data_IF_304422386886
#
_entry.id   IF_304422386886
#
_cell.length_a   1.000
_cell.length_b   1.000
_cell.length_c   1.000
_cell.angle_alpha   90.00
_cell.angle_beta   90.00
_cell.angle_gamma   90.00
#
_symmetry.space_group_name_H-M   'P 1'
#
loop_
_entity.id
_entity.type
_entity.pdbx_description
1 polymer ?
#
# COMPACT_ATOMS: atom_id res chain seq x y z
N UNK A 1 -17.25 -3.16 21.35
CA UNK A 1 -17.13 -4.08 19.53
C UNK A 1 -18.39 -3.19 18.34
N UNK A 2 -17.89 -3.21 17.67
CA UNK A 2 -18.37 -2.66 16.43
C UNK A 2 -19.10 -3.44 15.14
N UNK A 3 -19.92 -3.46 14.84
CA UNK A 3 -20.27 -4.43 13.74
C UNK A 3 -21.26 -3.39 12.66
N UNK A 4 -20.72 -3.65 11.44
CA UNK A 4 -21.73 -3.02 10.78
C UNK A 4 -21.39 -3.42 8.97
N UNK A 5 -22.41 -3.91 8.31
CA UNK A 5 -22.17 -4.34 7.05
C UNK A 5 -21.14 -5.48 6.69
N UNK A 6 -21.03 -6.37 7.70
CA UNK A 6 -20.56 -7.74 7.79
C UNK A 6 -18.87 -7.25 8.42
N UNK A 7 -18.57 -6.21 8.24
CA UNK A 7 -17.10 -5.57 8.80
C UNK A 7 -17.54 -5.63 10.76
N UNK A 8 -16.03 -6.10 11.15
CA UNK A 8 -16.10 -5.86 13.20
C UNK A 8 -14.93 -5.17 13.32
N UNK A 9 -14.91 -4.88 14.28
CA UNK A 9 -13.89 -4.30 15.21
C UNK A 9 -14.11 -4.53 16.42
N UNK A 10 -12.60 -4.91 17.06
CA UNK A 10 -13.22 -5.58 18.53
C UNK A 10 -11.59 -4.82 19.30
N UNK A 11 -12.25 -4.09 20.29
CA UNK A 11 -11.58 -4.15 21.27
C UNK A 11 -10.85 -5.29 22.17
N UNK A 12 -10.23 -6.23 22.40
CA UNK A 12 -9.76 -7.36 23.30
C UNK A 12 -9.30 -6.72 24.93
N UNK A 13 -8.93 -5.49 24.71
CA UNK A 13 -9.00 -4.75 25.78
C UNK A 13 -9.82 -4.40 27.00
N UNK A 14 -11.31 -4.33 26.29
CA UNK A 14 -12.37 -4.25 26.90
C UNK A 14 -12.53 -5.28 28.02
N UNK A 15 -13.57 -5.21 28.89
CA UNK A 15 -13.86 -5.62 30.26
C UNK A 15 -14.20 -7.04 29.80
N UNK A 16 -15.59 -6.89 29.01
CA UNK A 16 -16.10 -8.25 28.66
C UNK A 16 -14.92 -9.51 28.19
N UNK A 17 -13.70 -9.07 27.40
CA UNK A 17 -13.16 -9.85 27.45
C UNK A 17 -11.79 -10.00 28.35
N UNK A 18 -11.58 -9.14 29.15
CA UNK A 18 -10.61 -9.11 30.18
C UNK A 18 -11.17 -10.06 31.81
N UNK A 19 -11.98 -10.31 31.55
CA UNK A 19 -12.91 -10.96 33.18
C UNK A 19 -12.01 -12.05 33.62
N UNK A 20 -11.57 -12.02 34.24
CA UNK A 20 -10.59 -13.22 34.93
C UNK A 20 -9.33 -13.59 34.14
N UNK A 21 -8.87 -12.95 33.34
CA UNK A 21 -8.12 -12.75 32.29
C UNK A 21 -7.05 -11.54 32.21
N UNK A 22 -5.24 -11.79 32.17
CA UNK A 22 -5.00 -10.60 32.08
C UNK A 22 -4.98 -9.78 30.47
N UNK A 23 -4.66 -8.54 30.74
CA UNK A 23 -5.04 -7.91 28.96
C UNK A 23 -4.08 -8.46 28.23
N UNK A 24 -5.01 -8.01 27.08
CA UNK A 24 -4.07 -9.16 25.52
C UNK A 24 -2.76 -8.47 25.26
N UNK A 25 -2.58 -7.16 25.50
CA UNK A 25 -1.44 -6.90 25.41
C UNK A 25 -0.01 -7.73 26.33
N UNK A 26 -0.54 -7.98 27.25
CA UNK A 26 0.42 -8.69 27.98
C UNK A 26 0.44 -10.11 28.16
N UNK A 27 -0.93 -10.85 27.99
CA UNK A 27 -0.95 -11.78 27.57
C UNK A 27 -1.75 -12.19 26.19
N UNK A 28 -1.00 -12.85 25.21
CA UNK A 28 -1.43 -12.41 23.88
C UNK A 28 -2.90 -13.95 23.99
N UNK A 29 -3.00 -14.91 25.04
CA UNK A 29 -4.01 -15.90 24.54
C UNK A 29 -5.13 -15.33 24.47
N UNK A 30 -5.86 -14.82 24.63
CA UNK A 30 -7.20 -14.01 24.30
C UNK A 30 -7.08 -13.85 22.66
N UNK A 31 -6.42 -13.04 22.53
CA UNK A 31 -6.18 -12.73 20.88
C UNK A 31 -5.90 -14.03 20.35
N UNK A 32 -5.20 -15.01 20.25
CA UNK A 32 -4.93 -16.18 19.96
C UNK A 32 -6.37 -16.84 19.51
N UNK A 33 -6.92 -16.73 20.59
CA UNK A 33 -8.45 -17.63 20.65
C UNK A 33 -9.06 -17.00 20.03
N UNK A 34 -9.05 -15.93 19.91
CA UNK A 34 -9.96 -14.84 18.83
C UNK A 34 -9.96 -15.14 17.34
N UNK A 35 -8.39 -15.27 17.30
CA UNK A 35 -7.61 -15.14 15.87
C UNK A 35 -8.53 -16.96 14.97
N UNK A 36 -8.27 -17.82 15.82
CA UNK A 36 -8.50 -19.34 15.47
C UNK A 36 -9.51 -19.56 15.35
N UNK A 37 -10.93 -18.89 16.60
CA UNK A 37 -11.77 -18.72 15.82
C UNK A 37 -12.42 -18.71 13.80
N UNK A 38 -11.40 -17.74 13.31
CA UNK A 38 -11.22 -17.85 12.46
C UNK A 38 -11.42 -18.88 11.58
N UNK A 39 -10.80 -20.00 11.66
CA UNK A 39 -10.87 -21.27 10.85
C UNK A 39 -12.34 -21.06 10.18
N UNK A 40 -13.26 -21.19 11.40
CA UNK A 40 -14.76 -21.77 11.08
C UNK A 40 -15.71 -20.25 10.44
N UNK A 41 -15.25 -19.28 10.13
CA UNK A 41 -15.64 -17.87 9.31
C UNK A 41 -15.15 -17.54 8.15
N UNK A 42 -15.85 -18.67 7.27
CA UNK A 42 -14.85 -18.32 5.60
C UNK A 42 -15.26 -17.25 5.11
N UNK A 43 -16.61 -16.42 5.34
CA UNK A 43 -16.50 -15.50 5.00
C UNK A 43 -15.80 -13.91 5.31
N UNK A 44 -15.02 -14.19 6.60
CA UNK A 44 -13.77 -13.05 7.24
C UNK A 44 -12.84 -13.41 6.00
N UNK A 45 -12.40 -12.25 4.82
CA UNK A 45 -11.21 -12.67 3.85
C UNK A 45 -10.43 -11.97 4.52
N UNK A 46 -10.24 -10.58 5.40
CA UNK A 46 -8.90 -10.20 5.98
C UNK A 46 -9.21 -9.85 7.53
N UNK A 47 -8.00 -9.82 7.94
CA UNK A 47 -7.90 -9.61 9.44
C UNK A 47 -7.23 -8.44 10.16
N UNK A 48 -7.39 -7.39 10.31
CA UNK A 48 -6.71 -6.32 11.28
C UNK A 48 -6.26 -6.63 12.48
N UNK A 49 -5.10 -6.22 12.72
CA UNK A 49 -4.17 -6.45 14.02
C UNK A 49 -3.57 -5.39 13.95
N UNK A 50 -3.42 -5.45 15.65
CA UNK A 50 -2.37 -3.86 16.20
C UNK A 50 -1.22 -4.78 16.78
N UNK A 51 -0.25 -4.48 16.84
CA UNK A 51 0.71 -4.99 17.85
C UNK A 51 2.02 -4.05 18.07
N UNK A 52 1.50 -3.84 20.12
CA UNK A 52 2.39 -3.22 20.89
C UNK A 52 2.68 -3.46 21.37
N UNK A 53 4.31 -2.83 21.71
CA UNK A 53 5.12 -3.21 22.33
C UNK A 53 5.78 -1.93 23.65
N UNK A 54 6.75 -2.84 23.83
CA UNK A 54 7.04 -1.85 25.29
C UNK A 54 7.02 -2.73 26.31
N UNK A 55 7.70 -2.34 27.42
CA UNK A 55 7.21 -2.45 29.13
C UNK A 55 5.85 -2.62 29.57
N UNK A 56 5.86 -4.03 30.05
CA UNK A 56 4.79 -4.63 29.97
C UNK A 56 3.88 -5.60 29.59
N UNK A 57 4.39 -5.40 28.07
CA UNK A 57 3.43 -6.06 26.58
C UNK A 57 4.59 -7.26 26.80
N UNK A 58 3.87 -8.69 25.83
CA UNK A 58 3.87 -9.78 25.43
C UNK A 58 5.88 -9.49 25.34
N UNK A 59 6.21 -10.88 25.95
CA UNK A 59 8.18 -11.07 25.27
C UNK A 59 8.08 -11.14 23.52
N UNK A 60 7.24 -11.32 22.81
CA UNK A 60 7.32 -12.05 21.83
C UNK A 60 5.59 -12.11 20.84
N UNK A 61 5.27 -10.78 21.03
CA UNK A 61 3.69 -10.25 20.36
C UNK A 61 3.30 -10.94 18.86
N UNK A 62 5.00 -10.98 17.88
CA UNK A 62 4.43 -11.44 16.87
C UNK A 62 4.56 -12.67 16.33
N UNK A 63 5.39 -13.70 17.49
CA UNK A 63 5.78 -14.70 17.27
C UNK A 63 4.30 -15.41 17.46
N UNK A 64 3.66 -14.99 18.68
CA UNK A 64 2.09 -15.42 19.01
C UNK A 64 1.15 -15.12 17.82
N UNK A 65 1.46 -13.90 17.54
CA UNK A 65 0.33 -13.76 15.87
C UNK A 65 0.44 -14.76 14.81
N UNK A 66 2.00 -15.21 14.49
CA UNK A 66 1.75 -16.15 13.18
C UNK A 66 2.00 -16.96 13.73
N UNK A 67 2.06 -17.52 14.85
CA UNK A 67 1.56 -19.47 15.26
C UNK A 67 0.56 -19.00 14.95
N UNK A 68 -0.99 -18.15 15.82
CA UNK A 68 -2.13 -18.38 15.74
C UNK A 68 -2.97 -18.34 14.13
N UNK A 69 -2.00 -17.64 13.41
CA UNK A 69 -2.11 -17.79 11.92
C UNK A 69 -1.99 -18.54 11.12
N UNK A 70 -0.95 -18.88 11.53
CA UNK A 70 -0.66 -20.82 10.65
C UNK A 70 -1.31 -21.85 11.41
N UNK A 71 -2.30 -21.66 12.07
CA UNK A 71 -3.30 -23.02 12.59
C UNK A 71 -4.03 -22.56 11.95
N UNK A 72 -4.72 -21.18 11.92
CA UNK A 72 -5.97 -20.86 10.74
C UNK A 72 -5.57 -21.16 9.95
N UNK A 73 -4.73 -20.84 9.08
CA UNK A 73 -4.29 -21.35 7.41
C UNK A 73 -4.18 -22.77 7.01
N UNK A 74 -3.78 -23.69 8.35
CA UNK A 74 -3.44 -24.86 8.15
C UNK A 74 -4.46 -25.86 8.06
N UNK A 75 -5.65 -25.17 8.67
CA UNK A 75 -7.41 -25.31 8.96
C UNK A 75 -8.52 -24.98 7.65
N UNK A 76 -8.16 -23.93 7.04
CA UNK A 76 -8.77 -22.83 6.45
C UNK A 76 -8.69 -23.29 5.18
N UNK A 77 -9.51 -23.66 4.11
CA UNK A 77 -9.61 -23.47 2.58
C UNK A 77 -9.97 -22.51 2.27
N UNK A 78 -10.28 -21.45 2.54
CA UNK A 78 -10.73 -20.02 1.96
C UNK A 78 -9.85 -18.72 2.36
N UNK A 79 -9.17 -17.99 1.75
CA UNK A 79 -8.30 -17.19 1.95
C UNK A 79 -8.29 -16.43 3.39
N UNK A 80 -7.38 -16.14 3.72
CA UNK A 80 -7.18 -15.27 4.82
C UNK A 80 -6.14 -13.87 4.98
N UNK A 81 -6.45 -12.77 3.92
CA UNK A 81 -5.30 -11.57 4.47
C UNK A 81 -4.97 -11.08 5.64
N UNK A 82 -4.18 -10.89 6.09
CA UNK A 82 -3.49 -10.19 7.25
C UNK A 82 -3.05 -8.83 7.42
N UNK A 83 -3.26 -7.90 8.02
CA UNK A 83 -2.36 -7.01 7.67
C UNK A 83 -2.20 -6.88 9.45
N UNK A 84 -1.11 -6.28 9.90
CA UNK A 84 -0.42 -5.47 10.80
C UNK A 84 -0.33 -4.26 11.36
N UNK A 85 -0.33 -3.19 12.05
CA UNK A 85 0.62 -1.72 12.32
C UNK A 85 1.29 -2.53 13.69
N UNK A 86 2.42 -1.91 13.71
CA UNK A 86 3.42 -1.92 15.07
C UNK A 86 3.16 -0.69 15.55
N UNK A 87 2.93 -0.52 16.89
CA UNK A 87 3.37 0.52 18.15
C UNK A 87 4.45 0.31 19.27
N UNK A 88 5.66 0.85 18.75
CA UNK A 88 6.82 0.79 19.30
C UNK A 88 7.70 1.09 18.98
N UNK A 89 9.09 0.77 19.20
CA UNK A 89 10.23 1.24 18.67
C UNK A 89 11.68 0.07 18.84
N UNK A 90 12.75 0.37 18.07
CA UNK A 90 13.65 -0.96 17.86
C UNK A 90 14.21 -0.64 19.30
N UNK A 91 14.29 0.30 21.00
CA UNK A 91 14.51 0.19 21.89
C UNK A 91 13.91 -0.50 23.29
N UNK A 92 12.85 -0.74 22.42
CA UNK A 92 11.71 -1.55 23.48
C UNK A 92 12.45 -3.06 23.75
N UNK A 93 11.87 -3.59 23.94
CA UNK A 93 12.62 -5.07 25.01
C UNK A 93 12.33 -6.24 23.79
N UNK A 94 11.10 -6.31 23.36
CA UNK A 94 11.18 -7.30 22.01
C UNK A 94 11.78 -6.67 20.46
N UNK A 95 12.03 -5.23 20.42
CA UNK A 95 12.84 -4.86 19.13
C UNK A 95 11.72 -4.90 18.06
N UNK A 96 11.05 -3.78 17.72
CA UNK A 96 10.31 -3.59 16.51
C UNK A 96 10.89 -3.75 15.09
N UNK A 97 11.46 -3.66 14.51
CA UNK A 97 12.59 -4.54 13.24
C UNK A 97 12.34 -6.03 13.17
N UNK A 98 12.48 -6.40 14.14
CA UNK A 98 12.63 -8.12 14.44
C UNK A 98 11.83 -8.50 14.31
N UNK A 99 10.29 -7.66 15.11
CA UNK A 99 9.10 -8.37 15.18
C UNK A 99 8.50 -7.70 13.92
N UNK A 100 8.75 -6.82 13.43
CA UNK A 100 8.25 -6.37 11.72
C UNK A 100 8.54 -7.69 11.09
N UNK A 101 10.08 -7.74 10.62
CA UNK A 101 10.39 -8.97 9.69
C UNK A 101 9.94 -10.14 9.94
N UNK A 102 9.54 -10.81 11.61
CA UNK A 102 8.38 -12.16 11.31
C UNK A 102 7.79 -11.83 11.05
N UNK A 103 6.70 -10.89 11.12
CA UNK A 103 5.23 -11.14 10.89
C UNK A 103 5.18 -10.56 8.97
N UNK A 104 6.19 -10.66 8.47
CA UNK A 104 6.56 -10.20 7.00
C UNK A 104 6.73 -11.45 6.55
N UNK A 105 7.81 -12.41 7.54
CA UNK A 105 8.46 -13.52 6.59
C UNK A 105 6.87 -14.88 6.38
N UNK A 106 6.22 -14.33 7.37
CA UNK A 106 4.63 -15.02 7.70
C UNK A 106 4.16 -14.83 7.00
N UNK A 107 4.11 -13.61 5.42
CA UNK A 107 3.29 -13.53 5.14
C UNK A 107 1.94 -12.22 5.45
N UNK A 108 2.37 -11.64 6.46
CA UNK A 108 1.62 -10.70 6.91
C UNK A 108 2.38 -9.38 6.51
N UNK A 109 0.88 -8.16 5.76
CA UNK A 109 0.89 -7.24 5.66
C UNK A 109 1.38 -6.49 6.30
N UNK A 110 2.86 -5.88 6.68
CA UNK A 110 2.82 -4.89 7.88
C UNK A 110 3.06 -3.46 7.24
N UNK A 111 2.26 -2.36 7.74
CA UNK A 111 1.74 -0.84 7.14
C UNK A 111 2.04 -0.72 9.04
N UNK A 112 2.46 1.15 8.38
CA UNK A 112 3.03 2.12 9.30
C UNK A 112 2.11 2.73 9.56
N UNK A 113 0.93 2.71 9.26
CA UNK A 113 -0.18 3.48 10.09
C UNK A 113 -1.39 2.99 9.89
N UNK A 114 -2.55 3.23 11.24
CA UNK A 114 -4.14 2.86 11.11
C UNK A 114 -4.94 3.45 9.72
N UNK A 115 -4.53 4.38 8.78
CA UNK A 115 -5.07 5.04 7.89
C UNK A 115 -4.83 4.29 6.61
N UNK A 116 -3.65 3.65 6.88
CA UNK A 116 -3.11 3.07 4.92
C UNK A 116 -3.88 0.98 5.51
N UNK A 117 -3.80 0.91 7.20
CA UNK A 117 -4.34 -0.61 7.22
C UNK A 117 -5.68 -0.47 6.82
N UNK A 118 -6.49 0.64 6.96
CA UNK A 118 -7.89 0.65 6.45
C UNK A 118 -8.14 0.69 5.47
N UNK A 119 -7.55 1.77 4.72
CA UNK A 119 -7.22 1.52 3.19
C UNK A 119 -6.93 0.18 2.39
N UNK A 120 -6.30 -0.11 3.06
CA UNK A 120 -5.97 -1.73 2.40
C UNK A 120 -6.90 -3.02 2.91
N UNK A 121 -7.40 -2.29 3.87
CA UNK A 121 -8.51 -3.88 4.19
C UNK A 121 -9.66 -3.58 3.50
N UNK A 122 -10.07 -2.25 3.01
CA UNK A 122 -11.19 -1.68 2.21
C UNK A 122 -11.00 -1.97 0.93
N UNK A 123 -9.82 -2.09 0.36
CA UNK A 123 -9.74 -2.34 -0.99
C UNK A 123 -9.66 -3.72 -1.47
N UNK A 124 -9.11 -4.95 -0.37
CA UNK A 124 -9.38 -6.39 -0.53
C UNK A 124 -10.55 -6.70 -0.01
N UNK A 125 -11.11 -6.12 0.56
CA UNK A 125 -13.35 -6.97 0.63
C UNK A 125 -13.79 -6.22 -0.24
N UNK A 126 -13.74 -5.08 -1.05
CA UNK A 126 -14.28 -4.88 -2.48
C UNK A 126 -14.07 -5.27 -3.36
N UNK A 127 -15.39 -6.22 -3.98
CA UNK A 127 -15.27 -6.70 -5.27
C UNK A 127 -14.64 -5.85 -6.42
N UNK A 128 -13.28 -6.53 -6.60
CA UNK A 128 -12.71 -5.81 -8.31
C UNK A 128 -13.78 -6.55 -8.99
N UNK A 129 -14.13 -5.28 -10.29
CA UNK A 129 -14.31 -5.65 -11.17
C UNK A 129 -13.64 -6.59 -11.72
N UNK A 130 -12.94 -7.49 -12.36
CA UNK A 130 -12.04 -7.45 -13.39
C UNK A 130 -11.71 -6.63 -14.28
N UNK A 131 -11.61 -5.58 -14.36
CA UNK A 131 -10.94 -4.13 -15.01
C UNK A 131 -11.48 -4.87 -16.41
N UNK A 132 -12.07 -4.63 -17.28
CA UNK A 132 -11.83 -4.49 -18.96
C UNK A 132 -11.03 -4.10 -19.44
N UNK A 133 -9.61 -4.99 -20.15
CA UNK A 133 -8.15 -3.80 -19.42
C UNK A 133 -8.61 -3.10 -19.96
N UNK A 134 -7.87 -1.76 -19.48
CA UNK A 134 -7.84 -0.50 -19.55
C UNK A 134 -7.23 -0.39 -20.89
N UNK A 135 -7.84 0.05 -22.10
CA UNK A 135 -7.16 0.33 -23.60
C UNK A 135 -6.09 0.95 -23.55
N UNK A 136 -4.60 0.11 -23.52
CA UNK A 136 -3.27 0.60 -23.22
C UNK A 136 -3.13 1.59 -24.24
N UNK A 137 -2.60 2.80 -23.51
CA UNK A 137 -2.43 4.02 -24.68
C UNK A 137 -0.92 4.16 -24.72
N UNK A 138 -0.73 3.46 -26.20
CA UNK A 138 0.73 3.69 -26.84
C UNK A 138 1.60 4.75 -26.86
N UNK A 139 1.04 5.33 -26.49
CA UNK A 139 1.62 7.41 -25.77
C UNK A 139 2.68 6.91 -24.72
N UNK A 140 1.95 5.94 -23.80
CA UNK A 140 2.67 5.82 -22.48
C UNK A 140 4.13 4.99 -22.34
N UNK A 141 3.75 4.28 -23.58
CA UNK A 141 5.22 3.37 -24.18
C UNK A 141 6.39 3.87 -24.47
N UNK A 142 6.41 5.26 -24.71
CA UNK A 142 7.35 6.08 -25.66
C UNK A 142 6.92 6.77 -26.17
N UNK A 143 7.25 8.21 -26.36
CA UNK A 143 6.65 8.91 -27.48
C UNK A 143 7.77 9.37 -28.76
N UNK A 144 7.20 9.25 -29.47
CA UNK A 144 8.21 9.97 -30.88
C UNK A 144 7.73 11.08 -30.61
N UNK A 145 8.61 12.56 -30.86
CA UNK A 145 8.24 13.85 -31.65
C UNK A 145 8.58 14.65 -32.89
N UNK A 146 7.29 15.14 -33.15
CA UNK A 146 7.69 15.92 -34.30
C UNK A 146 7.74 17.48 -33.74
N UNK A 147 8.67 18.05 -32.93
CA UNK A 147 9.28 19.58 -32.49
C UNK A 147 8.85 20.21 -33.85
N UNK A 148 7.86 21.13 -34.03
CA UNK A 148 7.46 22.45 -34.95
C UNK A 148 7.80 23.35 -33.84
N UNK A 149 8.90 24.17 -33.91
CA UNK A 149 8.64 25.58 -33.05
C UNK A 149 9.64 25.90 -32.51
N UNK A 150 10.06 26.11 -31.42
CA UNK A 150 11.67 26.58 -30.79
C UNK A 150 12.50 25.16 -30.87
N UNK A 151 13.54 25.74 -31.82
CA UNK A 151 15.15 24.21 -31.84
C UNK A 151 15.45 23.92 -30.64
N UNK A 152 15.53 24.40 -29.58
CA UNK A 152 15.71 24.56 -28.43
C UNK A 152 14.68 23.10 -27.70
N UNK A 153 13.69 22.98 -27.53
CA UNK A 153 12.91 21.98 -27.11
C UNK A 153 13.12 20.50 -27.72
N UNK A 154 13.74 20.47 -29.34
CA UNK A 154 14.19 19.48 -29.85
C UNK A 154 15.67 18.92 -29.15
N UNK A 155 16.24 20.38 -29.15
CA UNK A 155 17.37 19.65 -28.39
C UNK A 155 17.96 18.84 -26.98
N UNK A 156 16.74 19.31 -26.38
CA UNK A 156 16.40 19.05 -25.00
C UNK A 156 15.94 17.57 -24.76
N UNK A 157 14.91 17.78 -25.78
CA UNK A 157 14.22 16.27 -26.09
C UNK A 157 14.97 15.25 -26.66
N UNK A 158 15.78 16.08 -27.24
CA UNK A 158 17.24 14.43 -27.94
C UNK A 158 18.66 14.55 -27.08
N UNK A 159 18.59 15.47 -25.78
CA UNK A 159 19.81 15.14 -24.84
C UNK A 159 19.37 14.40 -23.60
N UNK A 160 18.15 14.04 -23.65
CA UNK A 160 17.35 13.25 -22.59
C UNK A 160 16.92 11.66 -23.53
N UNK A 161 17.36 11.47 -24.74
CA UNK A 161 17.42 10.76 -25.38
C UNK A 161 15.91 9.50 -26.08
N UNK A 162 14.86 11.35 -26.09
CA UNK A 162 13.68 11.26 -26.48
C UNK A 162 14.01 10.43 -28.07
N UNK A 163 12.90 9.87 -29.01
CA UNK A 163 13.20 10.20 -30.84
C UNK A 163 12.47 11.28 -30.76
N UNK A 164 13.58 11.99 -31.75
CA UNK A 164 12.60 13.67 -31.83
C UNK A 164 13.19 14.06 -33.14
N UNK A 165 12.18 14.47 -34.13
CA UNK A 165 12.46 15.33 -35.57
C UNK A 165 12.03 16.74 -35.29
N UNK A 166 12.71 17.77 -35.39
CA UNK A 166 12.83 19.00 -35.61
C UNK A 166 12.23 19.62 -36.97
N UNK A 167 11.11 19.86 -37.13
CA UNK A 167 10.65 20.11 -38.33
C UNK A 167 10.43 21.82 -37.73
N UNK A 168 11.60 22.58 -39.04
CA UNK A 168 12.07 23.35 -38.93
C UNK A 168 10.79 24.70 -39.66
N UNK A 169 9.57 25.14 -38.74
CA UNK A 169 8.78 25.99 -39.14
C UNK A 169 8.91 27.13 -39.17
N UNK A 170 8.26 27.91 -39.80
CA UNK A 170 8.35 29.43 -39.54
C UNK A 170 7.04 29.88 -40.25
N UNK A 171 6.13 30.90 -39.67
CA UNK A 171 5.61 31.35 -40.30
C UNK A 171 5.56 31.94 -41.41
N UNK A 172 4.72 32.13 -42.90
CA UNK A 172 5.11 32.46 -44.36
C UNK A 172 5.09 33.76 -44.15
N UNK A 173 6.43 34.59 -44.20
CA UNK A 173 6.48 35.33 -44.40
C UNK A 173 6.70 36.00 -46.05
N UNK A 174 5.50 35.60 -46.47
CA UNK A 174 5.46 35.04 -47.56
C UNK A 174 7.08 36.20 -48.97
N UNK A 175 7.89 35.77 -48.82
CA UNK A 175 8.98 36.41 -49.85
C UNK A 175 9.41 37.62 -48.87
N UNK A 176 9.31 37.88 -47.22
CA UNK A 176 9.21 39.46 -47.55
C UNK A 176 10.78 39.65 -46.74
N UNK A 177 11.95 39.32 -46.87
CA UNK A 177 13.01 38.93 -46.07
C UNK A 177 13.34 40.50 -45.26
N UNK A 178 12.69 41.75 -45.48
CA UNK A 178 12.49 42.81 -44.46
C UNK A 178 12.01 42.51 -43.30
N UNK A 179 10.61 41.80 -43.55
CA UNK A 179 9.70 41.42 -41.84
C UNK A 179 10.76 40.62 -41.18
N UNK A 180 10.67 39.30 -42.26
CA UNK A 180 12.12 38.16 -41.71
C UNK A 180 12.95 38.87 -40.89
N UNK A 181 13.75 39.57 -41.25
CA UNK A 181 14.68 40.53 -40.50
C UNK A 181 14.43 41.21 -39.35
N UNK A 182 13.13 41.77 -39.57
CA UNK A 182 12.33 42.23 -38.26
C UNK A 182 11.84 41.67 -36.90
N UNK A 183 11.43 40.57 -37.43
CA UNK A 183 10.75 39.38 -36.61
C UNK A 183 12.13 39.15 -35.63
N UNK A 184 13.82 38.74 -36.56
CA UNK A 184 14.14 38.17 -35.59
C UNK A 184 15.14 39.21 -34.84
N UNK A 185 14.80 40.50 -34.66
CA UNK A 185 15.07 41.99 -33.95
C UNK A 185 14.64 41.90 -32.93
N UNK A 186 13.35 41.46 -32.50
CA UNK A 186 11.81 41.85 -31.54
C UNK A 186 12.31 40.24 -30.66
N UNK A 187 13.34 39.75 -30.42
CA UNK A 187 13.64 38.84 -29.09
C UNK A 187 14.63 38.98 -29.19
#
# INVERSE_FOLDING_TARGET
MLEAGGHRIVDLGDDSYTLGRPHPMIDPTTRSIEIEKLTAMPAVGVLLLDVVLGYGACADPAGAVVEAIEQVRAKRAAPLVVIATLTGTDVDPQGRSGQAEKLREAGIAVVETLEEAVLLAISLTRHQERGIPQAHRALLDGVQVINAGLRSFALDLQSSGTPVVHYQWAPVAGGNARLASLLKQLH
#
